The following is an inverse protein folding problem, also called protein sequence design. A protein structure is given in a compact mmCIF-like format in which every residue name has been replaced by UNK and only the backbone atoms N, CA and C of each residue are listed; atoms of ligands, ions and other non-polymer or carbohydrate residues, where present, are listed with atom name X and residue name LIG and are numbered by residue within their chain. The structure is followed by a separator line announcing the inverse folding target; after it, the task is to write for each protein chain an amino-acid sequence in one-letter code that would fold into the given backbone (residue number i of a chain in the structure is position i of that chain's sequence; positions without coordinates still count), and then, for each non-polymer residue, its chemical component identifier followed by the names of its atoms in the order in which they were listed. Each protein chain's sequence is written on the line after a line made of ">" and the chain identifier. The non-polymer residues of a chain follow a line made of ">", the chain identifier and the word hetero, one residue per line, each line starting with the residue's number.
data_IF_664892451131
#
_entry.id   IF_664892451131
#
_cell.length_a   1.000
_cell.length_b   1.000
_cell.length_c   1.000
_cell.angle_alpha   90.00
_cell.angle_beta   90.00
_cell.angle_gamma   90.00
#
_symmetry.space_group_name_H-M   'P 1'
#
loop_
_entity.id
_entity.type
_entity.pdbx_description
1 polymer ?
#
# COMPACT_ATOMS: atom_id res chain seq x y z
N UNK A 1 -27.92 -16.67 15.97
CA UNK A 1 -26.41 -17.19 15.83
C UNK A 1 -25.16 -16.17 14.60
N UNK A 2 -24.53 -15.47 15.62
CA UNK A 2 -23.93 -14.86 14.55
C UNK A 2 -22.74 -15.44 14.43
N UNK A 3 -22.42 -15.95 13.16
CA UNK A 3 -21.72 -17.00 12.55
C UNK A 3 -20.12 -16.55 12.95
N UNK A 4 -19.21 -17.65 13.25
CA UNK A 4 -18.27 -16.94 13.84
C UNK A 4 -16.76 -16.04 12.31
N UNK A 5 -17.42 -16.02 11.17
CA UNK A 5 -17.13 -15.02 10.27
C UNK A 5 -17.67 -13.47 10.45
N UNK A 6 -18.63 -13.56 11.14
CA UNK A 6 -18.90 -12.19 11.79
C UNK A 6 -18.07 -11.37 12.56
N UNK A 7 -16.76 -11.92 13.50
CA UNK A 7 -16.17 -11.02 14.14
C UNK A 7 -14.69 -10.84 13.47
N UNK A 8 -14.40 -11.49 11.89
CA UNK A 8 -13.43 -11.16 11.80
C UNK A 8 -12.96 -9.89 10.65
N UNK A 9 -12.55 -9.09 10.84
CA UNK A 9 -12.35 -7.24 10.05
C UNK A 9 -11.89 -8.09 8.81
N UNK A 10 -12.96 -7.70 7.69
CA UNK A 10 -12.90 -7.70 6.08
C UNK A 10 -11.16 -7.32 5.68
N UNK A 11 -10.41 -6.13 6.27
CA UNK A 11 -9.17 -6.13 6.21
C UNK A 11 -8.14 -7.78 6.53
N UNK A 12 -8.92 -8.04 7.61
CA UNK A 12 -7.71 -9.01 8.23
C UNK A 12 -7.68 -10.25 7.10
N UNK A 13 -9.33 -10.51 6.73
CA UNK A 13 -9.11 -11.76 5.35
C UNK A 13 -8.42 -11.10 4.50
N UNK A 14 -8.00 -9.78 3.78
CA UNK A 14 -7.76 -9.68 2.91
C UNK A 14 -6.27 -9.53 2.66
N UNK A 15 -5.76 -9.32 4.06
CA UNK A 15 -4.07 -9.56 4.29
C UNK A 15 -3.78 -10.84 4.26
N UNK A 16 -5.04 -11.62 4.19
CA UNK A 16 -4.83 -13.10 4.67
C UNK A 16 -4.42 -13.55 3.32
N UNK A 17 -5.31 -13.18 2.50
CA UNK A 17 -5.47 -13.50 1.29
C UNK A 17 -4.48 -12.69 0.30
N UNK A 18 -3.96 -11.62 0.63
CA UNK A 18 -2.67 -11.30 0.00
C UNK A 18 -1.44 -11.51 0.38
N UNK A 19 -0.96 -12.46 1.39
CA UNK A 19 -0.48 -13.62 2.12
C UNK A 19 -0.42 -14.69 0.96
N UNK A 20 -1.03 -15.29 1.10
CA UNK A 20 -1.17 -16.19 0.31
C UNK A 20 -0.84 -16.29 -1.14
N UNK A 21 -0.69 -15.23 -1.75
CA UNK A 21 -0.94 -14.71 -3.11
C UNK A 21 0.65 -14.40 -3.28
N UNK A 22 1.13 -13.67 -2.27
CA UNK A 22 2.51 -13.21 -2.22
C UNK A 22 3.16 -14.84 -2.13
N UNK A 23 2.69 -15.39 -1.18
CA UNK A 23 3.62 -16.46 -0.99
C UNK A 23 3.92 -17.82 -2.75
N UNK A 24 2.93 -17.77 -3.30
CA UNK A 24 2.69 -18.52 -4.24
C UNK A 24 2.52 -18.15 -5.73
N UNK A 25 2.96 -16.88 -5.75
CA UNK A 25 3.54 -16.22 -6.89
C UNK A 25 4.76 -15.68 -6.69
N UNK A 26 5.10 -15.99 -5.58
CA UNK A 26 6.81 -15.14 -5.62
C UNK A 26 7.57 -15.89 -6.15
N UNK A 27 7.74 -17.10 -6.59
CA UNK A 27 8.65 -17.62 -7.34
C UNK A 27 8.83 -17.18 -8.87
N UNK A 28 7.46 -16.81 -9.28
CA UNK A 28 7.26 -16.64 -10.76
C UNK A 28 7.66 -14.94 -10.80
N UNK A 29 7.22 -14.69 -9.91
CA UNK A 29 7.29 -12.62 -9.70
C UNK A 29 9.56 -12.56 -9.52
N UNK A 30 9.87 -13.93 -8.80
CA UNK A 30 11.34 -13.69 -8.70
C UNK A 30 11.93 -13.79 -9.55
N UNK A 31 11.58 -14.95 -10.70
CA UNK A 31 11.58 -15.00 -12.14
C UNK A 31 11.98 -14.05 -13.29
N UNK A 32 10.74 -12.77 -12.90
CA UNK A 32 10.48 -11.74 -14.21
C UNK A 32 11.39 -10.34 -13.77
N UNK A 33 11.19 -9.95 -11.96
CA UNK A 33 12.27 -9.57 -11.13
C UNK A 33 13.82 -9.75 -11.25
N UNK A 34 13.76 -10.31 -11.93
CA UNK A 34 15.56 -11.09 -11.63
C UNK A 34 16.34 -10.73 -10.45
N UNK A 35 15.40 -11.40 -9.61
CA UNK A 35 15.66 -11.34 -8.00
C UNK A 35 15.25 -12.03 -7.24
N UNK A 36 15.62 -12.25 -5.53
CA UNK A 36 15.48 -13.08 -4.62
C UNK A 36 14.15 -13.66 -4.28
N UNK A 37 13.70 -14.97 -4.22
CA UNK A 37 12.11 -15.05 -4.02
C UNK A 37 11.62 -14.10 -2.88
N UNK A 38 11.97 -14.17 -1.67
CA UNK A 38 11.78 -13.03 -0.71
C UNK A 38 11.59 -11.92 -0.78
N UNK A 39 12.39 -11.11 -1.93
CA UNK A 39 12.39 -9.85 -2.31
C UNK A 39 11.13 -9.67 -3.40
N UNK A 40 10.81 -10.43 -4.20
CA UNK A 40 9.55 -11.26 -4.83
C UNK A 40 8.34 -10.72 -3.94
N UNK A 41 8.43 -11.56 -3.16
CA UNK A 41 7.16 -12.12 -1.84
C UNK A 41 7.05 -10.79 -1.29
N UNK A 42 8.17 -9.85 -0.72
CA UNK A 42 7.92 -8.31 -0.11
C UNK A 42 7.23 -7.75 -0.81
N UNK A 43 7.50 -7.86 -2.54
CA UNK A 43 6.60 -6.50 -3.49
C UNK A 43 5.42 -6.75 -3.53
N UNK A 44 5.05 -8.44 -3.67
CA UNK A 44 3.75 -8.34 -3.59
C UNK A 44 2.87 -8.20 -2.40
N UNK A 45 3.49 -8.93 -1.52
CA UNK A 45 3.31 -8.55 0.26
C UNK A 45 2.30 -6.89 0.49
N UNK A 46 3.79 -6.05 -0.13
CA UNK A 46 3.26 -4.85 -0.37
C UNK A 46 2.09 -3.96 -0.84
N UNK A 47 1.78 -4.61 -2.12
CA UNK A 47 0.87 -4.32 -2.78
C UNK A 47 -0.05 -4.54 -2.12
N UNK A 48 -0.34 -5.85 -2.12
CA UNK A 48 -1.59 -6.57 -1.40
C UNK A 48 -2.05 -5.82 0.02
N UNK A 49 -1.20 -5.31 1.40
CA UNK A 49 -1.18 -4.81 2.21
C UNK A 49 -1.75 -2.99 1.52
N UNK A 50 -1.17 -2.28 0.64
CA UNK A 50 -1.62 -1.74 0.11
C UNK A 50 -3.67 -1.34 -0.04
N UNK A 51 -3.67 -2.27 -0.95
CA UNK A 51 -4.77 -2.80 -1.58
C UNK A 51 -6.11 -2.82 -0.51
N UNK A 52 -5.40 -4.35 0.56
CA UNK A 52 -6.62 -4.13 2.08
C UNK A 52 -6.32 -3.16 2.80
N UNK A 53 -5.55 -2.03 2.87
CA UNK A 53 -5.87 -1.55 3.54
C UNK A 53 -6.58 0.07 3.23
N UNK A 54 -6.38 0.20 1.68
CA UNK A 54 -7.49 1.17 1.14
C UNK A 54 -8.60 0.73 0.38
N UNK A 55 -8.72 -0.24 -0.48
CA UNK A 55 -10.13 -0.67 -0.89
C UNK A 55 -10.93 -1.52 -0.04
N UNK A 56 -10.36 -2.01 0.77
CA UNK A 56 -11.63 -2.63 1.76
C UNK A 56 -12.68 -2.20 1.91
N UNK A 57 -13.96 -2.02 2.25
CA UNK A 57 -15.04 -1.63 2.87
C UNK A 57 -15.12 -1.08 4.13
N UNK A 58 -15.06 0.13 4.90
CA UNK A 58 -15.11 0.07 6.12
C UNK A 58 -16.29 -0.09 7.13
N UNK A 59 -16.24 -0.02 8.22
CA UNK A 59 -17.03 -0.93 9.36
C UNK A 59 -18.14 0.38 8.79
N UNK A 60 -17.94 1.29 8.48
CA UNK A 60 -19.17 2.57 8.77
C UNK A 60 -19.93 1.97 7.16
N UNK A 61 -19.06 1.60 6.48
CA UNK A 61 -19.43 1.33 4.78
C UNK A 61 -20.71 -0.13 5.09
N UNK A 62 -19.99 -0.66 5.79
CA UNK A 62 -20.70 -2.55 6.24
C UNK A 62 -22.29 -1.95 7.03
N UNK A 63 -22.18 -0.88 7.25
CA UNK A 63 -23.07 -0.47 8.26
C UNK A 63 -24.14 0.57 7.51
N UNK A 64 -23.96 0.74 5.75
CA UNK A 64 -25.04 1.39 5.19
C UNK A 64 -24.94 2.98 4.85
N UNK A 65 -23.52 3.17 5.59
CA UNK A 65 -23.14 4.59 5.74
C UNK A 65 -21.86 4.85 4.73
N UNK A 66 -22.26 5.31 3.59
CA UNK A 66 -21.28 5.55 2.38
C UNK A 66 -20.51 6.75 2.79
N UNK A 67 -19.23 7.09 1.90
CA UNK A 67 -18.45 8.83 1.77
C UNK A 67 -19.21 9.51 1.01
N UNK A 68 -19.07 10.71 1.18
CA UNK A 68 -19.88 11.88 0.47
C UNK A 68 -19.59 11.75 -1.30
N UNK A 69 -18.67 11.01 -1.57
CA UNK A 69 -18.15 11.23 -3.24
C UNK A 69 -17.74 12.39 -3.57
N UNK A 70 -17.36 12.92 -2.79
CA UNK A 70 -16.43 14.17 -3.16
C UNK A 70 -14.57 13.88 -2.76
N UNK A 71 -13.85 14.60 -3.47
CA UNK A 71 -12.34 14.79 -3.08
C UNK A 71 -11.91 15.70 -2.46
N UNK A 72 -11.36 15.53 -1.19
CA UNK A 72 -10.88 16.94 -0.61
C UNK A 72 -9.26 17.32 -0.92
N UNK A 73 -9.34 18.58 -1.58
CA UNK A 73 -8.98 19.22 -1.99
C UNK A 73 -7.66 20.12 -1.08
N UNK A 74 -8.17 20.14 0.12
CA UNK A 74 -7.79 21.54 1.17
C UNK A 74 -6.22 21.49 1.15
N UNK A 75 -5.43 20.49 0.94
CA UNK A 75 -3.92 19.99 1.46
C UNK A 75 -3.41 19.11 -0.18
N UNK A 76 -2.61 19.93 -0.61
CA UNK A 76 -1.74 19.33 -1.37
C UNK A 76 0.04 19.73 -1.50
N UNK A 77 0.47 19.73 0.12
CA UNK A 77 1.47 19.93 0.62
C UNK A 77 1.75 18.35 1.80
N UNK A 78 2.91 18.54 1.84
CA UNK A 78 3.52 17.72 3.06
C UNK A 78 3.10 17.63 4.29
N UNK A 79 2.48 16.41 5.05
CA UNK A 79 2.18 16.52 6.24
C UNK A 79 3.80 17.23 7.33
N UNK A 80 2.96 17.84 8.31
CA UNK A 80 3.72 18.96 9.39
C UNK A 80 4.19 17.75 9.99
N UNK A 81 4.99 17.56 10.77
CA UNK A 81 6.08 16.70 11.74
C UNK A 81 5.07 16.43 12.90
N UNK A 82 4.30 16.99 13.25
CA UNK A 82 3.16 17.25 14.08
C UNK A 82 2.41 16.19 13.62
N UNK A 83 1.59 15.84 12.28
CA UNK A 83 0.61 14.90 11.90
C UNK A 83 2.04 13.82 11.67
N UNK A 84 3.21 13.61 11.03
CA UNK A 84 3.83 12.43 11.08
C UNK A 84 3.93 11.66 12.68
N UNK A 85 4.60 12.54 13.83
CA UNK A 85 4.75 11.77 14.54
C UNK A 85 3.24 11.56 15.40
N UNK A 86 2.27 12.00 15.27
CA UNK A 86 0.89 11.23 15.97
C UNK A 86 0.55 10.27 14.86
N UNK A 87 -0.50 9.76 15.87
CA UNK A 87 -1.13 8.61 14.82
C UNK A 87 -2.44 9.28 14.13
N UNK A 88 -2.39 9.84 13.21
CA UNK A 88 -2.77 10.47 11.94
C UNK A 88 -3.48 9.93 10.97
N UNK A 89 -4.22 10.05 10.29
CA UNK A 89 -4.17 9.74 8.74
C UNK A 89 -3.18 9.56 7.95
N UNK A 90 -2.50 10.98 7.77
CA UNK A 90 -1.23 11.24 7.12
C UNK A 90 0.04 10.38 7.45
N UNK A 91 0.62 9.92 8.99
CA UNK A 91 1.23 9.02 9.00
C UNK A 91 1.07 7.20 9.04
N UNK A 92 -0.63 7.11 9.38
CA UNK A 92 -0.41 5.91 8.36
C UNK A 92 -0.30 5.36 6.97
N UNK A 93 -0.83 6.65 6.55
CA UNK A 93 -0.72 6.80 4.87
C UNK A 93 0.74 6.60 4.03
N UNK A 94 1.86 7.49 5.23
CA UNK A 94 3.30 7.37 4.95
C UNK A 94 3.54 6.00 5.39
N UNK A 95 3.06 5.17 6.62
CA UNK A 95 4.15 4.26 6.84
C UNK A 95 2.85 2.86 5.93
N UNK A 96 2.17 3.10 5.86
CA UNK A 96 1.45 1.98 4.56
C UNK A 96 2.00 1.86 3.48
N UNK A 97 2.74 2.82 2.66
CA UNK A 97 4.11 2.40 1.84
C UNK A 97 5.14 2.73 2.02
N UNK A 98 5.30 2.28 2.81
CA UNK A 98 7.55 2.17 2.92
C UNK A 98 7.43 0.92 3.10
N UNK A 99 6.79 -0.48 3.11
CA UNK A 99 6.90 -1.40 3.05
C UNK A 99 7.38 -2.18 1.67
N UNK A 100 5.83 -1.49 1.16
CA UNK A 100 6.01 -1.47 -0.28
C UNK A 100 7.54 -0.53 -1.35
N UNK A 101 7.56 0.28 -0.75
CA UNK A 101 9.04 1.26 -0.95
C UNK A 101 10.60 0.74 -0.81
N UNK A 102 10.19 -0.03 0.94
CA UNK A 102 11.57 -0.70 0.92
C UNK A 102 12.08 -1.86 -0.18
N UNK A 103 10.75 -2.53 -0.54
CA UNK A 103 10.97 -3.96 -1.56
C UNK A 103 11.20 -3.59 -2.99
N UNK A 104 10.72 -2.32 -3.46
CA UNK A 104 11.44 -1.68 -4.72
C UNK A 104 12.52 -1.22 -4.50
N UNK A 105 13.39 -0.48 -3.43
CA UNK A 105 14.63 -0.38 -3.14
C UNK A 105 15.77 -1.51 -3.01
N UNK A 106 15.16 -2.37 -2.96
CA UNK A 106 15.95 -3.88 -2.99
C UNK A 106 15.83 -4.51 -4.29
N UNK A 107 15.20 -4.11 -5.27
CA UNK A 107 14.83 -4.61 -6.54
C UNK A 107 16.12 -4.25 -7.55
N UNK A 108 17.04 -5.13 -8.37
CA UNK A 108 17.77 -4.54 -9.53
C UNK A 108 17.28 -3.66 -10.21
N UNK A 109 18.61 -2.77 -10.79
CA UNK A 109 18.41 -1.83 -11.66
C UNK A 109 17.48 -2.40 -13.67
N UNK A 110 16.77 -3.08 -13.34
CA UNK A 110 16.12 -3.64 -14.66
C UNK A 110 15.10 -3.12 -15.12
N UNK A 111 14.69 -3.25 -16.33
CA UNK A 111 13.32 -3.04 -17.13
C UNK A 111 11.87 -3.62 -16.43
N UNK A 112 11.85 -4.73 -15.64
CA UNK A 112 10.64 -5.07 -15.15
C UNK A 112 10.61 -4.59 -13.63
N UNK A 113 11.70 -4.31 -13.38
CA UNK A 113 11.81 -3.18 -11.75
C UNK A 113 11.26 -2.01 -11.91
N UNK A 114 11.60 -1.30 -13.01
CA UNK A 114 11.26 0.01 -13.00
C UNK A 114 9.38 0.05 -13.05
N UNK A 115 8.70 -0.94 -14.43
CA UNK A 115 7.70 -1.29 -14.35
C UNK A 115 6.57 -1.33 -13.06
N UNK A 116 7.07 -1.99 -12.26
CA UNK A 116 6.65 -2.22 -10.83
C UNK A 116 6.89 -1.13 -10.21
N UNK A 117 7.80 -0.37 -9.97
CA UNK A 117 8.11 0.97 -9.97
C UNK A 117 6.97 2.05 -9.86
N UNK A 118 7.40 1.90 -11.13
CA UNK A 118 5.99 3.08 -11.83
C UNK A 118 4.35 2.63 -11.94
N UNK A 119 4.26 1.28 -11.37
CA UNK A 119 3.03 0.53 -11.29
C UNK A 119 2.68 0.86 -9.58
N UNK A 120 3.92 0.73 -8.89
CA UNK A 120 3.18 0.77 -7.33
C UNK A 120 3.09 2.64 -6.90
N UNK A 121 3.80 3.66 -7.51
CA UNK A 121 3.58 5.17 -7.87
C UNK A 121 2.21 5.36 -8.60
N UNK A 122 1.54 4.92 -9.36
CA UNK A 122 0.39 4.86 -10.00
C UNK A 122 -0.66 4.38 -8.83
N UNK A 123 -0.54 3.36 -8.15
CA UNK A 123 -1.10 2.76 -7.14
C UNK A 123 -2.08 4.00 -6.78
N UNK A 124 -0.88 4.79 -5.69
CA UNK A 124 -2.03 6.15 -5.06
C UNK A 124 -2.67 6.84 -5.66
N UNK A 125 -2.52 7.20 -7.27
CA UNK A 125 -3.63 7.53 -8.07
C UNK A 125 -4.78 6.85 -7.95
N UNK A 126 -4.63 5.35 -8.64
CA UNK A 126 -5.56 4.91 -8.61
C UNK A 126 -6.92 4.43 -7.54
N UNK A 127 -5.64 4.55 -6.40
CA UNK A 127 -6.90 4.35 -5.05
C UNK A 127 -7.82 5.11 -4.68
N UNK A 128 -7.03 6.70 -5.06
CA UNK A 128 -7.64 8.13 -4.84
C UNK A 128 -8.89 8.02 -6.05
N UNK A 129 -8.40 7.08 -6.93
CA UNK A 129 -9.58 7.57 -7.86
C UNK A 129 -10.80 6.57 -7.57
N UNK A 130 -10.97 5.14 -7.16
CA UNK A 130 -11.30 3.85 -6.49
C UNK A 130 -12.22 4.36 -5.56
N UNK A 131 -11.54 4.86 -4.82
CA UNK A 131 -12.47 5.69 -3.57
C UNK A 131 -13.21 6.58 -3.75
N UNK A 132 -12.96 7.56 -4.76
CA UNK A 132 -13.89 8.94 -5.77
C UNK A 132 -15.42 8.23 -5.92
N UNK A 133 -14.70 7.06 -7.15
CA UNK A 133 -15.69 6.65 -7.37
C UNK A 133 -16.63 5.68 -7.00
N UNK A 134 -16.22 5.41 -5.98
CA UNK A 134 -17.13 3.86 -5.25
C UNK A 134 -17.17 4.56 -3.49
N UNK A 135 -18.28 5.21 -3.39
CA UNK A 135 -18.59 5.80 -2.21
C UNK A 135 -19.25 4.92 -1.16
N UNK A 136 -19.56 3.89 -1.62
CA UNK A 136 -19.97 2.49 -0.98
C UNK A 136 -18.82 1.74 -0.15
N UNK A 137 -17.61 2.24 -0.69
CA UNK A 137 -16.10 2.22 0.11
C UNK A 137 -16.59 2.41 1.97
N UNK A 138 -17.00 3.48 1.61
CA UNK A 138 -16.51 4.05 3.49
C UNK A 138 -15.66 4.77 3.88
N UNK A 139 -14.97 5.06 2.18
CA UNK A 139 -13.56 5.95 2.24
C UNK A 139 -13.31 7.55 1.43
N UNK A 140 -12.89 8.09 1.82
CA UNK A 140 -13.03 9.64 1.27
C UNK A 140 -11.65 9.52 0.22
N UNK A 141 -11.68 10.23 -0.90
CA UNK A 141 -10.84 10.94 -1.97
C UNK A 141 -9.93 12.63 -0.97
N UNK A 142 -8.26 12.10 -1.05
CA UNK A 142 -7.82 12.92 -0.48
C UNK A 142 -6.42 13.33 -1.22
N UNK A 143 -6.56 14.73 -1.68
CA UNK A 143 -5.32 15.23 -2.38
C UNK A 143 -4.10 14.76 -1.38
N UNK A 144 -4.36 15.04 -0.09
CA UNK A 144 -3.41 14.68 0.63
C UNK A 144 -2.61 13.02 1.38
N UNK A 145 -3.47 12.14 0.54
CA UNK A 145 -3.41 11.01 0.53
C UNK A 145 -2.19 10.28 -0.61
N UNK A 146 -2.40 11.26 -1.42
CA UNK A 146 -1.71 11.25 -2.60
C UNK A 146 -0.05 11.70 -2.06
N UNK A 147 -0.09 12.69 -1.14
CA UNK A 147 1.39 13.10 -1.69
C UNK A 147 2.02 12.58 -0.46
N UNK A 148 1.17 11.91 0.72
CA UNK A 148 1.44 11.07 1.97
C UNK A 148 1.78 9.26 1.39
N UNK A 149 1.08 8.73 0.21
CA UNK A 149 1.49 7.75 0.31
C UNK A 149 3.12 7.59 -0.78
N UNK A 150 2.67 8.73 -2.07
CA UNK A 150 4.36 9.30 -2.57
C UNK A 150 5.71 9.07 -1.60
N UNK A 151 5.41 10.18 -0.35
CA UNK A 151 6.58 10.10 0.39
C UNK A 151 6.72 8.54 1.39
N UNK A 152 6.06 8.51 1.84
CA UNK A 152 6.06 6.82 2.24
C UNK A 152 6.93 5.93 1.45
N UNK A 153 6.32 5.61 0.07
CA UNK A 153 7.11 4.84 -1.26
C UNK A 153 8.35 5.59 -1.46
N UNK A 154 8.86 6.81 -1.30
CA UNK A 154 10.05 7.65 -1.48
C UNK A 154 10.80 7.16 0.04
N UNK A 155 10.68 7.05 0.75
CA UNK A 155 11.34 6.93 1.75
C UNK A 155 11.54 5.27 2.48
N UNK A 156 10.36 4.72 1.98
CA UNK A 156 11.18 3.19 1.59
C UNK A 156 11.50 2.83 0.68
N UNK A 157 11.94 3.36 -0.61
CA UNK A 157 12.95 3.29 -1.85
C UNK A 157 14.35 3.71 -1.01
N UNK A 158 14.57 4.66 -0.04
CA UNK A 158 15.45 5.07 0.09
C UNK A 158 15.88 4.00 1.48
N UNK A 159 15.50 4.09 2.38
CA UNK A 159 15.77 2.44 3.30
C UNK A 159 16.35 1.23 2.42
N UNK A 160 15.29 1.05 1.50
CA UNK A 160 15.92 -0.63 0.94
C UNK A 160 17.02 -0.38 0.08
N UNK A 161 17.77 1.01 -0.50
CA UNK A 161 18.38 1.26 -1.57
C UNK A 161 19.62 1.24 -0.39
N UNK A 162 19.69 1.70 0.55
CA UNK A 162 20.87 1.48 1.34
C UNK A 162 21.24 -0.08 2.57
N UNK A 163 19.81 -0.60 2.39
CA UNK A 163 19.97 -1.84 3.16
C UNK A 163 20.83 -3.01 1.94
N UNK A 164 20.51 -2.77 0.67
CA UNK A 164 20.51 -3.36 -0.41
C UNK A 164 22.32 -4.45 -0.29
N UNK A 165 23.43 -3.29 -0.03
CA UNK A 165 24.57 -3.85 0.23
C UNK A 165 24.85 -4.34 1.25
N UNK A 166 24.15 -4.46 2.30
CA UNK A 166 24.16 -5.49 4.02
C UNK A 166 23.48 -6.95 3.48
N UNK A 167 22.50 -6.70 2.42
CA UNK A 167 21.94 -7.99 2.43
C UNK A 167 22.22 -9.00 1.10
N UNK A 168 23.08 -7.89 0.20
CA UNK A 168 24.03 -9.18 -0.67
C UNK A 168 25.07 -9.90 -0.18
N UNK A 169 25.48 -9.15 1.26
CA UNK A 169 26.53 -9.86 1.80
C UNK A 169 26.01 -11.55 2.26
N UNK A 170 25.11 -11.67 2.84
CA UNK A 170 24.41 -13.14 3.23
C UNK A 170 23.83 -14.08 2.40
#
# INVERSE_FOLDING_TARGET
>A
MRTFFGTVPLSVLAVAVSVVIAVALSTRAAAWLQTRRSVAALVLLGFGLVISATLVPTGAALDGIPSDGVCDTSRLGFASIEELTSVTTSSLNVLLFVPLGFALGLLPRTRPAAIVAVAAASLTFVVEAIQLLLPVLGRGCQTADLVDNLMGLAIGVVIGLLARPLLART
#
